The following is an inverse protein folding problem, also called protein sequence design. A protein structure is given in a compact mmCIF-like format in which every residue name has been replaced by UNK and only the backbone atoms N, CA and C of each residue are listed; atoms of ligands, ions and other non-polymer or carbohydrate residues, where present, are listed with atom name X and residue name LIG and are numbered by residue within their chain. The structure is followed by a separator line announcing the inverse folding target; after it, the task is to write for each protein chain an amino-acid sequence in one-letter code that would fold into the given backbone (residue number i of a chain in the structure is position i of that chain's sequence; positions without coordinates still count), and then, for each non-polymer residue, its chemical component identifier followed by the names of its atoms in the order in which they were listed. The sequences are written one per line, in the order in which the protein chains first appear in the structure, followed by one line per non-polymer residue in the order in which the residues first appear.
data_IF_353218787232
#
_entry.id   IF_353218787232
#
_cell.length_a   1.000
_cell.length_b   1.000
_cell.length_c   1.000
_cell.angle_alpha   90.00
_cell.angle_beta   90.00
_cell.angle_gamma   90.00
#
_symmetry.space_group_name_H-M   'P 1'
#
loop_
_entity.id
_entity.type
_entity.pdbx_description
1 polymer ?
#
# COMPACT_ATOMS: atom_id res chain seq x y z
N UNK A 1 15.47 0.02 -14.30
CA UNK A 1 16.19 0.94 -13.23
C UNK A 1 15.58 0.90 -12.04
N UNK A 2 16.50 1.14 -10.83
CA UNK A 2 15.43 1.39 -9.61
C UNK A 2 15.25 3.26 -9.20
N UNK A 3 14.29 3.54 -8.73
CA UNK A 3 14.64 5.31 -8.46
C UNK A 3 14.54 5.51 -7.36
N UNK A 4 14.70 6.21 -6.70
CA UNK A 4 14.13 6.74 -5.03
C UNK A 4 13.41 7.07 -4.85
N UNK A 5 13.02 7.64 -3.83
CA UNK A 5 11.91 7.86 -3.46
C UNK A 5 11.79 9.67 -3.79
N UNK A 6 12.63 10.37 -3.98
CA UNK A 6 12.55 11.57 -4.18
C UNK A 6 12.23 11.32 -5.78
N UNK A 7 12.97 10.93 -6.93
CA UNK A 7 11.93 10.90 -8.01
C UNK A 7 11.00 10.64 -7.98
N UNK A 8 10.18 9.49 -7.48
CA UNK A 8 8.97 9.10 -7.14
C UNK A 8 7.77 10.80 -6.49
N UNK A 9 8.20 11.02 -5.68
CA UNK A 9 7.94 12.48 -5.00
C UNK A 9 8.10 13.63 -6.68
N UNK A 10 8.73 13.53 -7.00
CA UNK A 10 9.15 14.72 -8.58
C UNK A 10 8.29 14.45 -8.89
N UNK A 11 8.15 13.33 -9.68
CA UNK A 11 7.00 12.51 -10.43
C UNK A 11 5.46 12.53 -10.20
N UNK A 12 4.97 12.75 -8.74
CA UNK A 12 3.88 13.41 -9.02
C UNK A 12 3.75 14.59 -8.01
N UNK A 13 4.54 15.45 -8.13
CA UNK A 13 4.23 16.65 -8.00
C UNK A 13 3.70 17.38 -9.07
N UNK A 14 3.52 16.93 -10.72
CA UNK A 14 3.01 17.24 -11.54
C UNK A 14 2.52 15.89 -12.38
N UNK A 15 1.71 14.94 -11.89
CA UNK A 15 1.47 13.65 -12.76
C UNK A 15 1.01 14.17 -13.99
N UNK A 16 0.70 14.89 -14.45
CA UNK A 16 -0.25 15.16 -15.94
C UNK A 16 0.80 14.80 -17.17
N UNK A 17 -0.10 13.70 -17.64
CA UNK A 17 1.06 12.65 -18.88
C UNK A 17 2.15 12.47 -18.19
N UNK A 18 2.08 12.04 -16.92
CA UNK A 18 3.03 10.87 -16.35
C UNK A 18 2.46 9.27 -15.97
N UNK A 19 0.64 8.88 -16.41
CA UNK A 19 0.31 8.06 -16.33
C UNK A 19 0.16 7.30 -17.45
N UNK A 20 -0.28 6.00 -18.09
CA UNK A 20 -0.26 5.03 -18.80
C UNK A 20 -1.57 4.61 -18.86
N UNK A 21 -2.31 4.22 -18.24
CA UNK A 21 -3.69 4.05 -17.84
C UNK A 21 -4.56 4.38 -17.49
N UNK A 22 -3.97 4.97 -15.91
CA UNK A 22 -4.85 5.62 -14.86
C UNK A 22 -5.40 6.69 -15.33
N UNK A 23 -5.26 7.37 -16.73
CA UNK A 23 -5.62 8.92 -17.16
C UNK A 23 -5.55 9.99 -15.80
N UNK A 24 -6.17 10.89 -16.02
CA UNK A 24 -5.71 12.10 -15.01
C UNK A 24 -6.08 11.24 -13.52
N UNK A 25 -4.94 11.55 -12.84
CA UNK A 25 -4.97 11.55 -11.25
C UNK A 25 -4.96 12.56 -10.24
N UNK A 26 -5.60 12.39 -9.78
CA UNK A 26 -5.16 13.39 -8.34
C UNK A 26 -3.87 12.88 -7.44
N UNK A 27 -3.20 13.56 -6.56
CA UNK A 27 -2.29 13.08 -5.71
C UNK A 27 -2.88 14.06 -4.41
N UNK A 28 -3.06 12.52 -3.25
CA UNK A 28 -3.29 13.15 -1.97
C UNK A 28 -2.20 14.07 -1.61
N UNK A 29 -2.15 14.86 -0.84
CA UNK A 29 -1.55 15.70 -0.12
C UNK A 29 -1.26 16.15 1.26
N UNK A 30 -0.27 15.66 1.66
CA UNK A 30 -0.18 16.32 3.61
C UNK A 30 -0.13 17.97 3.51
N UNK A 31 -0.73 18.45 4.65
CA UNK A 31 -0.38 19.88 5.27
C UNK A 31 0.63 20.34 4.58
N UNK A 32 1.55 20.17 4.86
CA UNK A 32 3.18 20.71 3.90
C UNK A 32 2.79 20.72 2.49
N UNK A 33 1.60 20.39 1.43
CA UNK A 33 1.33 19.83 0.34
C UNK A 33 2.26 18.88 -0.30
N UNK A 34 3.30 18.13 0.39
CA UNK A 34 3.75 16.79 -0.37
C UNK A 34 3.02 15.95 -0.84
N UNK A 35 2.68 15.36 -1.80
CA UNK A 35 2.57 13.59 -1.93
C UNK A 35 2.10 12.95 -0.33
N UNK A 36 0.99 12.84 -0.26
CA UNK A 36 1.07 11.78 1.20
C UNK A 36 1.41 10.31 0.94
N UNK A 37 2.42 10.02 1.93
CA UNK A 37 2.83 9.00 1.91
C UNK A 37 3.41 7.72 2.63
N UNK A 38 3.57 6.59 2.95
CA UNK A 38 4.09 5.97 3.63
C UNK A 38 5.09 5.19 3.20
N UNK A 39 6.57 5.36 3.67
CA UNK A 39 7.76 4.46 2.94
C UNK A 39 8.10 3.45 4.28
N UNK A 40 8.21 2.51 3.55
CA UNK A 40 9.22 1.17 3.97
C UNK A 40 10.37 0.99 3.46
N UNK A 41 10.55 -0.40 3.68
CA UNK A 41 11.98 -0.95 3.69
C UNK A 41 12.71 -1.14 1.81
N UNK A 42 11.15 -1.46 1.41
CA UNK A 42 11.56 -1.79 -0.26
C UNK A 42 10.66 -0.99 -1.19
N UNK A 43 9.78 -0.16 -0.40
CA UNK A 43 8.58 0.77 -1.28
C UNK A 43 8.17 1.84 -0.68
N UNK A 44 7.50 2.60 -1.53
CA UNK A 44 7.07 4.03 -0.66
C UNK A 44 5.80 3.98 -1.54
N UNK A 45 4.81 4.01 -0.80
CA UNK A 45 2.92 3.72 -1.16
C UNK A 45 2.65 5.69 -0.85
N UNK A 46 2.17 6.07 -2.27
CA UNK A 46 1.35 6.97 -2.15
C UNK A 46 -0.20 6.53 -2.31
N UNK A 47 -0.87 7.77 -1.73
CA UNK A 47 -2.70 7.93 -1.51
C UNK A 47 -2.76 8.43 -2.93
N UNK A 48 -3.38 7.81 -3.73
CA UNK A 48 -3.98 8.58 -5.17
C UNK A 48 -5.34 8.99 -5.29
N UNK A 49 -6.07 9.55 -6.07
CA UNK A 49 -7.15 9.92 -6.72
C UNK A 49 -7.68 9.51 -7.89
N UNK A 50 -8.45 8.64 -8.11
CA UNK A 50 -8.93 8.16 -9.68
C UNK A 50 -10.00 8.35 -9.70
N UNK A 51 -10.74 9.47 -10.46
CA UNK A 51 -12.40 9.86 -10.52
C UNK A 51 -12.48 9.35 -9.03
N UNK A 52 -13.60 9.28 -9.06
CA UNK A 52 -14.52 9.05 -7.54
C UNK A 52 -13.75 8.04 -6.30
N UNK A 53 -12.61 7.45 -6.84
CA UNK A 53 -11.92 6.22 -6.09
C UNK A 53 -10.83 6.67 -5.14
N UNK A 54 -10.26 6.57 -4.05
CA UNK A 54 -8.99 6.28 -3.96
C UNK A 54 -8.15 4.89 -4.05
N UNK A 55 -7.11 4.97 -4.22
CA UNK A 55 -6.09 4.22 -5.13
C UNK A 55 -4.95 4.38 -4.10
N UNK A 56 -4.36 2.84 -3.99
CA UNK A 56 -2.81 2.88 -3.29
C UNK A 56 -2.06 2.93 -4.91
N UNK A 57 -1.02 3.56 -4.81
CA UNK A 57 -0.06 3.40 -5.73
C UNK A 57 1.29 3.10 -4.88
N UNK A 58 1.91 1.97 -5.21
CA UNK A 58 3.32 1.36 -4.62
C UNK A 58 4.25 1.25 -5.24
N UNK A 59 5.58 2.20 -5.43
CA UNK A 59 6.50 2.78 -5.85
C UNK A 59 7.87 1.64 -5.33
N UNK A 60 8.20 0.70 -6.10
CA UNK A 60 9.57 0.30 -5.58
C UNK A 60 11.00 0.67 -5.71
N UNK A 61 11.61 0.71 -4.55
CA UNK A 61 12.71 1.66 -4.63
C UNK A 61 13.79 0.56 -4.36
N UNK A 62 13.37 -0.80 -4.62
CA UNK A 62 14.39 -1.94 -4.61
C UNK A 62 13.80 -2.81 -5.20
N UNK A 63 14.95 -3.53 -5.75
CA UNK A 63 14.57 -5.10 -6.73
C UNK A 63 13.78 -5.71 -5.60
N UNK A 64 12.86 -6.15 -5.93
CA UNK A 64 11.33 -7.17 -5.65
C UNK A 64 11.88 -8.59 -6.64
N UNK A 65 11.42 -9.73 -6.07
CA UNK A 65 11.57 -11.11 -6.83
C UNK A 65 10.31 -11.04 -6.63
N UNK A 66 9.63 -11.88 -7.25
CA UNK A 66 8.16 -12.79 -7.63
C UNK A 66 7.10 -11.72 -7.84
N UNK A 67 7.25 -10.35 -7.26
CA UNK A 67 6.07 -9.57 -7.60
C UNK A 67 4.99 -9.82 -8.77
N UNK A 68 5.28 -10.18 -10.10
CA UNK A 68 4.78 -10.49 -10.95
C UNK A 68 3.40 -11.43 -10.98
N UNK A 69 3.89 -12.76 -9.88
CA UNK A 69 3.47 -14.24 -9.55
C UNK A 69 2.03 -13.21 -8.39
N UNK A 70 2.90 -12.47 -7.69
CA UNK A 70 2.10 -12.07 -6.72
C UNK A 70 0.98 -11.15 -7.04
N UNK A 71 1.16 -10.27 -7.61
CA UNK A 71 0.32 -8.85 -8.05
C UNK A 71 -0.80 -9.44 -9.24
N UNK A 72 0.10 -10.11 -10.39
CA UNK A 72 -0.32 -10.25 -11.55
C UNK A 72 -0.39 -9.16 -12.37
N UNK A 73 -0.38 -8.72 -13.85
CA UNK A 73 -0.87 -7.63 -14.66
C UNK A 73 -1.89 -6.83 -14.19
N UNK A 74 -3.44 -7.21 -13.38
CA UNK A 74 -4.03 -6.18 -12.97
C UNK A 74 -3.37 -5.73 -12.01
N UNK A 75 -2.62 -5.92 -11.34
CA UNK A 75 -2.29 -4.69 -9.81
C UNK A 75 -1.07 -4.07 -10.32
N UNK A 76 -0.04 -4.96 -10.55
CA UNK A 76 1.63 -5.03 -11.10
C UNK A 76 1.45 -4.12 -12.57
N UNK A 77 2.06 -3.04 -12.89
CA UNK A 77 1.66 -2.58 -14.33
C UNK A 77 2.80 -1.31 -14.33
N UNK A 78 3.47 -1.54 -15.87
CA UNK A 78 4.26 -0.16 -16.25
C UNK A 78 3.26 1.18 -16.25
N UNK A 79 3.11 1.90 -14.97
CA UNK A 79 2.00 2.85 -15.08
C UNK A 79 2.56 4.05 -15.02
N UNK A 80 3.55 4.19 -14.02
CA UNK A 80 4.35 6.03 -13.82
C UNK A 80 5.34 6.00 -14.58
N UNK A 81 5.88 7.48 -15.67
CA UNK A 81 6.88 7.65 -16.22
C UNK A 81 7.64 8.51 -14.93
N UNK A 82 8.54 8.31 -14.59
CA UNK A 82 9.59 8.94 -13.53
C UNK A 82 11.20 9.51 -14.11
N UNK A 83 11.16 10.87 -14.61
CA UNK A 83 12.71 11.41 -15.02
C UNK A 83 13.87 11.14 -14.46
N UNK A 84 14.69 11.05 -15.04
CA UNK A 84 16.14 11.01 -14.13
C UNK A 84 16.97 12.24 -14.92
N UNK A 85 17.89 12.49 -13.60
CA UNK A 85 19.09 13.51 -13.84
C UNK A 85 19.34 13.62 -15.33
N UNK A 86 19.61 12.87 -15.86
CA UNK A 86 19.95 12.92 -17.43
C UNK A 86 18.80 14.34 -18.23
N UNK A 87 17.50 13.50 -18.00
CA UNK A 87 16.41 14.46 -18.83
C UNK A 87 16.83 13.40 -19.48
N UNK A 88 16.30 11.96 -19.66
CA UNK A 88 15.75 10.99 -19.83
C UNK A 88 14.49 10.56 -18.77
N UNK A 89 13.90 9.53 -19.06
CA UNK A 89 12.90 9.13 -18.36
C UNK A 89 12.50 7.66 -18.75
N UNK A 90 11.78 6.48 -17.47
CA UNK A 90 11.40 5.57 -18.58
C UNK A 90 10.41 5.32 -17.30
N UNK A 91 9.36 4.22 -17.88
CA UNK A 91 8.24 3.62 -17.45
C UNK A 91 8.52 3.15 -15.88
N UNK A 92 7.84 3.15 -15.29
CA UNK A 92 8.27 2.49 -13.85
C UNK A 92 7.38 1.22 -13.44
N UNK A 93 7.64 -0.06 -13.06
CA UNK A 93 6.14 -1.10 -12.56
C UNK A 93 6.13 -0.53 -10.93
N UNK A 94 5.18 -0.54 -10.67
CA UNK A 94 3.96 -0.41 -9.70
C UNK A 94 3.02 -1.13 -9.09
N UNK A 95 2.66 -1.25 -7.82
CA UNK A 95 1.42 -2.06 -7.98
C UNK A 95 0.37 -1.22 -7.87
N UNK A 96 -0.94 -1.19 -7.69
CA UNK A 96 -1.99 -0.24 -8.01
C UNK A 96 -3.70 -1.18 -7.35
N UNK A 97 -3.62 -0.49 -6.25
CA UNK A 97 -4.60 -0.99 -5.70
C UNK A 97 -5.81 -0.29 -4.89
N UNK A 98 -7.04 -0.95 -4.67
CA UNK A 98 -7.74 0.30 -3.94
C UNK A 98 -7.35 0.72 -2.71
N UNK A 99 -7.47 1.68 -2.09
CA UNK A 99 -6.92 2.48 -0.85
C UNK A 99 -7.88 2.02 0.08
N UNK A 100 -7.68 1.18 1.26
CA UNK A 100 -8.62 1.13 2.18
C UNK A 100 -8.00 1.79 3.59
N UNK A 101 -9.45 2.82 3.55
CA UNK A 101 -9.39 3.88 5.12
C UNK A 101 -9.26 2.92 6.17
N UNK A 102 -8.56 3.41 7.08
CA UNK A 102 -8.27 3.05 8.57
C UNK A 102 -7.09 3.40 9.06
N UNK A 103 -7.14 2.45 10.07
CA UNK A 103 -5.74 2.15 11.05
C UNK A 103 -5.25 0.97 11.29
N UNK A 104 -4.03 0.69 11.62
CA UNK A 104 -3.32 -0.37 11.69
C UNK A 104 -3.54 -0.86 12.97
N UNK A 105 -4.14 -2.45 13.08
CA UNK A 105 -3.78 -3.10 13.96
C UNK A 105 -3.31 -2.70 15.02
N UNK A 106 -1.69 -2.69 14.76
CA UNK A 106 -1.19 -1.58 16.30
C UNK A 106 -1.79 -0.66 16.51
N UNK A 107 -2.55 0.47 15.77
CA UNK A 107 -2.34 1.84 16.73
C UNK A 107 -3.45 1.07 16.94
N UNK A 108 -4.95 0.76 16.32
CA UNK A 108 -5.75 0.11 17.10
C UNK A 108 -6.12 -0.52 18.80
N UNK A 109 -5.00 -1.49 18.63
CA UNK A 109 -4.69 -2.01 19.68
C UNK A 109 -4.42 -1.15 20.79
N UNK A 110 -3.06 -0.13 20.54
CA UNK A 110 -2.46 0.68 21.26
C UNK A 110 -3.91 1.92 21.94
N UNK A 111 -4.78 1.80 20.77
CA UNK A 111 -5.54 3.66 21.21
C UNK A 111 -6.84 2.71 22.24
N UNK A 112 -6.83 1.56 22.24
CA UNK A 112 -7.90 0.80 23.09
C UNK A 112 -7.33 0.52 23.99
N UNK A 113 -6.09 -0.33 24.34
CA UNK A 113 -5.28 -0.37 25.55
C UNK A 113 -4.72 1.74 26.36
N UNK A 114 -4.77 2.65 25.72
CA UNK A 114 -4.56 4.05 26.29
C UNK A 114 -6.12 4.24 26.76
N UNK A 115 -6.76 3.71 26.42
CA UNK A 115 -8.77 4.34 26.93
C UNK A 115 -8.95 3.39 27.78
N UNK A 116 -8.32 2.03 28.15
CA UNK A 116 -8.89 0.96 29.02
C UNK A 116 -9.91 0.03 28.10
N UNK A 117 -10.43 0.68 27.18
CA UNK A 117 -11.32 -0.24 26.40
C UNK A 117 -11.39 -1.88 26.29
N UNK A 118 -11.94 -2.38 26.91
CA UNK A 118 -11.47 -4.04 27.04
C UNK A 118 -12.82 -4.44 26.04
N UNK A 119 -13.70 -3.90 26.02
CA UNK A 119 -14.67 -4.39 24.65
C UNK A 119 -14.40 -4.25 23.43
N UNK A 120 -13.27 -2.93 23.08
CA UNK A 120 -12.79 -2.62 21.81
C UNK A 120 -11.98 -3.93 21.71
N UNK A 121 -10.56 -4.21 22.38
CA UNK A 121 -9.47 -4.97 22.40
C UNK A 121 -10.20 -6.81 22.74
N UNK A 122 -11.12 -7.22 22.96
CA UNK A 122 -11.64 -8.29 23.10
C UNK A 122 -12.40 -8.26 21.36
N UNK A 123 -12.94 -7.19 21.13
CA UNK A 123 -13.45 -7.64 19.50
C UNK A 123 -12.48 -7.79 18.83
N UNK A 124 -10.87 -6.86 18.85
CA UNK A 124 -10.08 -6.79 17.88
C UNK A 124 -9.07 -8.37 17.59
N UNK A 125 -9.19 -8.99 19.27
CA UNK A 125 -9.00 -10.34 19.61
C UNK A 125 -9.40 -10.92 18.75
N UNK A 126 -10.89 -11.07 18.61
CA UNK A 126 -12.14 -12.21 18.14
C UNK A 126 -11.97 -12.14 15.84
N UNK A 127 -11.68 -11.32 16.31
CA UNK A 127 -11.16 -10.76 14.57
C UNK A 127 -10.22 -10.84 14.20
N UNK A 128 -9.29 -11.49 14.82
CA UNK A 128 -7.77 -11.10 14.77
C UNK A 128 -7.70 -13.00 14.51
N UNK A 129 -8.34 -13.96 15.59
CA UNK A 129 -8.54 -15.31 15.72
C UNK A 129 -9.26 -15.57 14.12
N UNK A 130 -10.29 -14.99 13.34
CA UNK A 130 -11.21 -15.32 12.23
C UNK A 130 -9.80 -15.11 10.90
N UNK A 131 -9.01 -13.87 11.30
CA UNK A 131 -8.52 -14.06 10.39
C UNK A 131 -7.39 -14.69 9.81
N UNK A 132 -6.53 -15.19 11.35
CA UNK A 132 -5.89 -16.41 11.45
C UNK A 132 -5.90 -17.90 11.49
N UNK A 133 -7.26 -18.04 11.46
CA UNK A 133 -7.73 -19.49 10.43
C UNK A 133 -7.92 -19.08 9.05
N UNK A 134 -8.60 -18.18 8.56
CA UNK A 134 -8.60 -18.30 7.61
C UNK A 134 -7.40 -18.22 6.53
N UNK A 135 -5.79 -17.59 7.33
CA UNK A 135 -4.97 -17.59 6.87
C UNK A 135 -4.06 -18.81 6.69
N UNK A 136 -4.61 -19.74 7.79
CA UNK A 136 -4.06 -21.41 8.00
C UNK A 136 -4.75 -22.08 7.01
N UNK A 137 -6.17 -21.71 6.65
CA UNK A 137 -6.87 -22.22 5.71
C UNK A 137 -6.45 -22.42 4.26
N UNK A 138 -5.92 -21.03 3.99
CA UNK A 138 -5.37 -20.85 2.14
C UNK A 138 -3.91 -21.96 2.23
N UNK A 139 -4.12 -21.58 0.86
CA UNK A 139 -2.96 -22.96 0.28
C UNK A 139 -1.27 -21.74 -0.29
N UNK A 140 -2.14 -20.01 0.61
CA UNK A 140 -0.85 -19.17 0.36
C UNK A 140 -0.55 -18.56 1.50
N UNK A 141 0.66 -18.25 2.13
CA UNK A 141 1.28 -17.37 3.15
C UNK A 141 1.63 -15.91 2.93
N UNK A 142 0.94 -15.26 4.13
CA UNK A 142 1.42 -14.00 3.92
C UNK A 142 2.50 -13.39 3.78
N UNK A 143 3.93 -14.29 4.87
CA UNK A 143 5.21 -14.35 4.69
C UNK A 143 5.55 -12.66 5.37
N UNK A 144 5.03 -11.66 5.82
CA UNK A 144 5.18 -10.54 6.69
C UNK A 144 3.89 -10.18 7.76
N UNK A 145 3.00 -11.43 8.34
CA UNK A 145 2.16 -10.78 8.81
C UNK A 145 2.52 -9.86 10.40
N UNK A 146 2.42 -9.15 10.54
CA UNK A 146 2.79 -8.49 11.53
C UNK A 146 1.14 -6.98 11.77
N UNK A 147 1.80 -6.68 12.93
CA UNK A 147 -0.06 -5.93 13.17
C UNK A 147 0.11 -4.67 12.51
N UNK A 148 1.46 -3.88 11.88
CA UNK A 148 1.37 -2.89 11.17
C UNK A 148 0.79 -3.20 9.58
N UNK A 149 1.00 -4.46 9.29
CA UNK A 149 0.29 -5.04 8.10
C UNK A 149 -0.92 -5.83 8.25
N UNK A 150 -1.84 -5.09 9.13
CA UNK A 150 -3.20 -5.54 9.12
C UNK A 150 -4.04 -4.11 9.35
N UNK A 151 -4.78 -3.85 8.71
CA UNK A 151 -5.56 -2.46 8.96
C UNK A 151 -7.44 -3.09 9.55
N UNK A 152 -7.62 -2.45 10.43
CA UNK A 152 -9.03 -1.90 10.61
C UNK A 152 -9.57 -0.99 10.25
N UNK A 153 -10.15 -1.33 9.40
CA UNK A 153 -11.08 -0.75 8.00
C UNK A 153 -12.20 0.77 8.74
N UNK A 154 -12.79 1.08 8.05
CA UNK A 154 -13.90 2.01 8.54
C UNK A 154 -15.23 1.12 8.74
N UNK A 155 -15.54 -0.02 8.40
CA UNK A 155 -16.47 -0.83 8.72
C UNK A 155 -15.92 -1.66 9.83
N UNK A 156 -14.74 -1.28 10.58
CA UNK A 156 -14.51 -2.32 11.60
C UNK A 156 -13.99 -3.42 11.56
N UNK A 157 -13.56 -4.02 10.30
CA UNK A 157 -13.13 -5.73 9.87
C UNK A 157 -11.20 -5.63 9.42
N UNK A 158 -10.98 -6.70 10.32
CA UNK A 158 -9.65 -6.69 10.13
C UNK A 158 -9.59 -6.99 8.63
N UNK A 159 -8.54 -6.34 7.51
CA UNK A 159 -7.93 -6.50 6.32
C UNK A 159 -6.20 -6.82 6.33
N UNK A 160 -5.80 -8.09 5.99
CA UNK A 160 -4.38 -7.95 5.49
C UNK A 160 -3.50 -6.82 4.49
N UNK A 161 -2.83 -6.26 4.75
CA UNK A 161 -1.86 -5.57 3.56
C UNK A 161 -0.48 -5.85 3.29
N UNK A 162 0.09 -5.27 2.62
CA UNK A 162 1.54 -5.67 2.14
C UNK A 162 1.73 -6.87 1.81
N UNK A 163 1.42 -7.53 0.45
CA UNK A 163 1.83 -8.84 0.42
C UNK A 163 2.69 -9.21 -0.66
N UNK A 164 4.02 -8.36 -0.52
CA UNK A 164 5.10 -8.38 -1.10
C UNK A 164 5.97 -9.73 -0.73
N UNK A 165 5.85 -10.19 0.24
CA UNK A 165 6.54 -11.32 1.10
C UNK A 165 5.53 -12.47 0.37
N UNK A 166 4.58 -12.11 0.03
CA UNK A 166 3.35 -13.45 0.13
C UNK A 166 4.48 -14.89 -0.47
N UNK A 167 3.95 -15.61 0.01
CA UNK A 167 4.87 -17.71 -0.54
C UNK A 167 3.21 -18.33 -1.42
N UNK A 168 3.48 -18.23 -2.66
CA UNK A 168 2.61 -18.99 -3.54
C UNK A 168 3.00 -20.48 -3.53
N UNK A 169 2.56 -21.56 -3.79
CA UNK A 169 2.87 -22.83 -3.39
C UNK A 169 3.15 -23.29 -5.20
#
# INVERSE_FOLDING_TARGET
MLHSIRQFIEALQDPYGLTRTLGEIEVCRSSDGDPLRWVGNSAVVFKIRCGSRYKMLKCYTRPMEHLEAIYQEKLLRQELYVWQADGQGEWCDVVIDDWIEGITLYEAVMRGAGSGDKAHLSNLARQFDRLALELLESDWAHGDLKPENILLDESGTLRPADFDAMFLP
#
